data_IF_502732653831
#
_entry.id   IF_502732653831
#
_cell.length_a   1.000
_cell.length_b   1.000
_cell.length_c   1.000
_cell.angle_alpha   90.00
_cell.angle_beta   90.00
_cell.angle_gamma   90.00
#
_symmetry.space_group_name_H-M   'P 1'
#
loop_
_entity.id
_entity.type
_entity.pdbx_description
1 polymer ?
#
# COMPACT_ATOMS: atom_id res chain seq x y z
N UNK A 1 -31.61 -48.07 -31.76
CA UNK A 1 -30.69 -48.85 -30.52
C UNK A 1 -31.10 -49.53 -30.09
N UNK A 2 -31.02 -50.61 -29.73
CA UNK A 2 -31.50 -51.81 -29.01
C UNK A 2 -31.13 -51.39 -27.86
N UNK A 3 -31.74 -51.73 -26.96
CA UNK A 3 -31.21 -51.21 -25.31
C UNK A 3 -30.45 -52.66 -24.59
N UNK A 4 -29.03 -52.26 -24.38
CA UNK A 4 -28.16 -53.23 -24.09
C UNK A 4 -28.77 -54.53 -22.88
N UNK A 5 -28.55 -56.04 -23.18
CA UNK A 5 -29.34 -56.39 -22.80
C UNK A 5 -28.57 -56.24 -20.96
N UNK A 6 -29.80 -56.60 -19.91
CA UNK A 6 -29.16 -56.35 -18.08
C UNK A 6 -27.96 -56.87 -17.88
N UNK A 7 -27.86 -58.12 -18.75
CA UNK A 7 -26.42 -58.92 -18.68
C UNK A 7 -25.47 -58.15 -18.59
N UNK A 8 -25.19 -57.53 -20.22
CA UNK A 8 -24.14 -56.96 -20.43
C UNK A 8 -23.71 -55.62 -19.73
N UNK A 9 -24.72 -55.37 -19.08
CA UNK A 9 -24.65 -53.77 -18.00
C UNK A 9 -24.10 -54.08 -17.09
N UNK A 10 -24.74 -55.56 -16.50
CA UNK A 10 -23.71 -55.85 -15.10
C UNK A 10 -22.17 -56.49 -15.26
N UNK A 11 -22.31 -57.28 -16.26
CA UNK A 11 -20.53 -57.53 -16.99
C UNK A 11 -19.95 -56.38 -16.72
N UNK A 12 -20.08 -55.14 -17.24
CA UNK A 12 -19.33 -54.03 -17.58
C UNK A 12 -19.44 -53.30 -16.62
N UNK A 13 -20.58 -53.12 -15.06
CA UNK A 13 -20.29 -52.93 -14.13
C UNK A 13 -19.28 -53.56 -12.89
N UNK A 14 -19.44 -54.85 -13.09
CA UNK A 14 -18.48 -55.60 -12.76
C UNK A 14 -16.86 -55.47 -12.54
N UNK A 15 -16.65 -55.52 -14.10
CA UNK A 15 -15.27 -54.93 -14.93
C UNK A 15 -15.09 -54.01 -14.27
N UNK A 16 -15.57 -52.51 -14.29
CA UNK A 16 -14.91 -51.04 -13.85
C UNK A 16 -15.13 -51.43 -12.10
N UNK A 17 -15.44 -51.98 -11.47
CA UNK A 17 -15.55 -52.43 -10.22
C UNK A 17 -14.33 -53.11 -9.49
N UNK A 18 -13.99 -54.76 -10.49
CA UNK A 18 -12.80 -54.72 -10.54
C UNK A 18 -12.06 -53.80 -10.50
N UNK A 19 -11.51 -53.47 -11.84
CA UNK A 19 -10.33 -52.54 -11.89
C UNK A 19 -10.45 -51.72 -11.09
N UNK A 20 -11.65 -50.93 -10.37
CA UNK A 20 -11.13 -49.94 -9.88
C UNK A 20 -10.67 -50.51 -8.19
N UNK A 21 -10.65 -52.22 -7.58
CA UNK A 21 -10.68 -52.46 -6.64
C UNK A 21 -9.13 -52.90 -6.78
N UNK A 22 -8.93 -53.42 -8.07
CA UNK A 22 -7.21 -53.27 -8.02
C UNK A 22 -6.06 -52.76 -8.41
N UNK A 23 -6.67 -51.19 -8.98
CA UNK A 23 -5.69 -50.31 -8.94
C UNK A 23 -5.53 -49.49 -7.39
N UNK A 24 -6.75 -49.74 -6.53
CA UNK A 24 -6.80 -49.42 -5.14
C UNK A 24 -6.06 -49.98 -4.49
N UNK A 25 -5.81 -51.45 -4.89
CA UNK A 25 -5.20 -52.47 -4.35
C UNK A 25 -4.10 -52.32 -4.03
N UNK A 26 -3.84 -52.31 -5.37
CA UNK A 26 -2.26 -51.82 -6.22
C UNK A 26 -1.34 -50.40 -5.66
N UNK A 27 -2.24 -49.39 -5.67
CA UNK A 27 -1.95 -48.33 -5.16
C UNK A 27 -1.56 -48.07 -3.68
N UNK A 28 -2.51 -49.09 -2.68
CA UNK A 28 -2.41 -49.36 -1.36
C UNK A 28 -0.90 -50.07 -1.08
N UNK A 29 -0.91 -51.23 -1.63
CA UNK A 29 0.51 -52.01 -1.47
C UNK A 29 1.89 -51.22 -2.11
N UNK A 30 1.70 -50.36 -3.03
CA UNK A 30 2.21 -49.53 -3.25
C UNK A 30 3.23 -48.52 -2.59
N UNK A 31 2.35 -48.05 -1.86
CA UNK A 31 2.23 -47.22 -0.68
C UNK A 31 2.80 -47.70 0.32
N UNK A 32 2.26 -49.25 1.06
CA UNK A 32 2.48 -50.12 1.59
C UNK A 32 4.00 -50.39 1.55
N UNK A 33 4.70 -50.76 0.73
CA UNK A 33 6.15 -50.87 0.27
C UNK A 33 6.84 -49.62 -0.14
N UNK A 34 6.59 -48.54 -0.05
CA UNK A 34 6.81 -47.31 -0.48
C UNK A 34 6.49 -46.10 0.51
N UNK A 35 6.38 -46.53 1.43
CA UNK A 35 5.89 -45.82 2.60
C UNK A 35 6.90 -44.82 3.41
N UNK A 36 8.50 -44.92 3.48
CA UNK A 36 9.27 -43.99 3.72
C UNK A 36 9.53 -43.21 2.39
N UNK A 37 10.00 -43.23 1.61
CA UNK A 37 9.77 -42.35 0.96
C UNK A 37 8.66 -40.73 0.58
N UNK A 38 7.89 -41.55 0.79
CA UNK A 38 6.39 -40.75 1.12
C UNK A 38 6.24 -39.83 2.38
N UNK A 39 6.83 -40.55 3.46
CA UNK A 39 6.62 -39.76 4.63
C UNK A 39 7.59 -38.56 4.28
N UNK A 40 9.15 -39.37 3.40
CA UNK A 40 10.20 -38.53 3.82
C UNK A 40 9.76 -36.93 2.92
N UNK A 41 9.45 -37.58 1.28
CA UNK A 41 8.62 -35.76 1.23
C UNK A 41 8.19 -35.68 1.62
N UNK A 42 6.84 -35.58 2.57
CA UNK A 42 6.14 -35.02 3.04
C UNK A 42 6.70 -34.34 3.91
N UNK A 43 7.42 -35.13 5.00
CA UNK A 43 8.48 -34.00 5.76
C UNK A 43 9.20 -32.90 5.13
N UNK A 44 10.11 -33.59 4.47
CA UNK A 44 10.49 -32.44 3.22
C UNK A 44 9.26 -31.08 2.96
N UNK A 45 8.88 -31.40 2.25
CA UNK A 45 7.20 -30.27 2.10
C UNK A 45 6.87 -29.69 3.09
N UNK A 46 6.65 -30.34 4.28
CA UNK A 46 6.32 -29.71 5.57
C UNK A 46 7.45 -28.86 6.34
N UNK A 47 8.54 -29.37 5.95
CA UNK A 47 9.93 -28.35 6.33
C UNK A 47 9.69 -27.14 5.67
N UNK A 48 9.90 -27.25 4.48
CA UNK A 48 9.65 -26.23 3.42
C UNK A 48 8.71 -25.42 3.57
N UNK A 49 7.44 -25.31 3.92
CA UNK A 49 6.55 -25.04 3.62
C UNK A 49 6.68 -24.13 5.10
N UNK A 50 6.90 -24.62 6.52
CA UNK A 50 7.15 -24.00 7.77
C UNK A 50 8.24 -23.08 7.35
N UNK A 51 9.25 -23.40 6.97
CA UNK A 51 10.59 -22.43 6.79
C UNK A 51 10.17 -21.16 5.91
N UNK A 52 9.33 -21.49 5.01
CA UNK A 52 8.77 -20.11 3.86
C UNK A 52 7.58 -19.30 5.11
N UNK A 53 6.96 -19.69 5.94
CA UNK A 53 5.59 -19.08 6.49
C UNK A 53 6.71 -18.51 8.07
N UNK A 54 7.51 -18.83 8.46
CA UNK A 54 7.99 -18.51 9.31
C UNK A 54 8.97 -17.56 8.98
N UNK A 55 9.96 -17.44 7.73
CA UNK A 55 10.56 -16.41 6.85
C UNK A 55 9.62 -15.34 6.94
N UNK A 56 8.48 -15.89 6.33
CA UNK A 56 7.20 -14.11 5.93
C UNK A 56 6.83 -13.85 6.90
N UNK A 57 6.65 -14.64 8.26
CA UNK A 57 5.90 -14.31 9.54
C UNK A 57 6.96 -13.19 10.21
N UNK A 58 8.04 -13.32 9.69
CA UNK A 58 9.52 -12.61 11.02
C UNK A 58 9.80 -11.08 9.56
N UNK A 59 9.34 -11.48 8.56
CA UNK A 59 9.45 -9.96 7.45
C UNK A 59 8.90 -9.01 7.55
N UNK A 60 7.53 -10.11 7.80
CA UNK A 60 6.16 -9.39 8.63
C UNK A 60 6.11 -8.63 9.85
N UNK A 61 6.70 -9.18 10.61
CA UNK A 61 7.00 -8.93 11.92
C UNK A 61 8.16 -7.68 12.12
N UNK A 62 8.46 -7.56 11.04
CA UNK A 62 10.21 -6.51 11.12
C UNK A 62 9.27 -5.52 10.63
N UNK A 63 8.70 -5.35 9.28
CA UNK A 63 8.45 -4.44 8.30
C UNK A 63 7.28 -3.47 9.32
N UNK A 64 6.27 -4.59 10.62
CA UNK A 64 5.35 -3.86 11.26
C UNK A 64 5.89 -3.17 12.22
N UNK A 65 6.92 -3.54 13.00
CA UNK A 65 7.74 -2.79 14.17
C UNK A 65 8.39 -1.43 13.44
N UNK A 66 9.19 -1.56 12.34
CA UNK A 66 9.05 -0.57 11.92
C UNK A 66 8.40 0.68 11.42
N UNK A 67 7.17 -0.06 10.49
CA UNK A 67 6.13 1.02 10.82
C UNK A 67 5.57 1.35 12.12
N UNK A 68 5.62 0.84 12.82
CA UNK A 68 4.78 1.01 14.58
C UNK A 68 6.11 1.74 15.09
N UNK A 69 7.03 2.33 14.59
CA UNK A 69 7.80 3.28 15.59
C UNK A 69 8.02 4.28 14.31
N UNK A 70 7.74 4.44 13.04
CA UNK A 70 7.38 5.44 12.08
C UNK A 70 5.99 6.00 12.66
N UNK A 71 5.17 5.47 12.99
CA UNK A 71 3.64 5.44 13.89
C UNK A 71 3.74 6.46 15.11
N UNK A 72 4.88 5.91 16.13
CA UNK A 72 5.16 6.71 17.05
C UNK A 72 5.47 8.45 16.78
N UNK A 73 6.33 8.86 15.99
CA UNK A 73 6.82 9.96 15.26
C UNK A 73 5.38 10.85 15.12
N UNK A 74 4.37 9.84 14.59
CA UNK A 74 3.08 10.76 14.19
C UNK A 74 2.06 11.15 15.09
N UNK A 75 2.19 10.19 16.32
CA UNK A 75 1.19 10.49 18.02
C UNK A 75 1.26 12.07 18.24
N UNK A 76 1.60 12.33 17.85
CA UNK A 76 1.91 13.74 18.37
C UNK A 76 0.43 14.24 17.47
N UNK A 77 0.33 14.36 15.79
CA UNK A 77 0.15 14.94 15.01
C UNK A 77 -1.34 14.90 14.88
N UNK A 78 -1.37 13.59 15.80
CA UNK A 78 -3.22 13.10 15.48
C UNK A 78 -3.93 13.64 16.46
N UNK A 79 -2.90 14.54 17.43
CA UNK A 79 -3.85 15.30 18.76
C UNK A 79 -3.52 16.65 18.71
N UNK A 80 -3.43 17.21 17.11
CA UNK A 80 -2.85 18.41 17.18
C UNK A 80 -4.48 19.17 16.45
N UNK A 81 -4.95 20.36 16.87
CA UNK A 81 -6.03 21.06 16.04
C UNK A 81 -5.63 21.64 15.01
N UNK A 82 -6.07 22.10 14.38
CA UNK A 82 -6.25 21.99 12.46
C UNK A 82 -4.96 22.98 13.00
N UNK A 83 -5.10 24.39 13.30
CA UNK A 83 -3.93 25.31 13.32
C UNK A 83 -2.93 25.21 13.99
N UNK A 84 -2.45 24.14 15.04
CA UNK A 84 -1.93 23.34 15.50
C UNK A 84 -0.81 23.06 14.24
N UNK A 85 -1.42 21.78 13.35
CA UNK A 85 -1.11 21.02 12.66
C UNK A 85 -0.58 21.98 11.36
N UNK A 86 -0.83 22.89 11.12
CA UNK A 86 -0.63 23.75 10.21
C UNK A 86 0.87 24.90 10.50
N UNK A 87 0.85 24.80 11.58
CA UNK A 87 2.28 25.81 12.04
C UNK A 87 3.07 24.60 12.08
N UNK A 88 2.95 23.38 12.50
CA UNK A 88 3.92 22.47 12.64
C UNK A 88 4.29 21.91 11.04
N UNK A 89 3.55 21.62 10.15
CA UNK A 89 3.53 21.54 8.97
C UNK A 89 4.94 22.22 8.46
N UNK A 90 4.46 23.94 9.05
CA UNK A 90 5.53 24.71 8.39
C UNK A 90 6.72 25.10 8.50
N UNK A 91 6.79 24.59 10.10
CA UNK A 91 8.08 24.48 10.78
C UNK A 91 8.67 23.02 10.41
N UNK A 92 8.03 21.98 9.71
CA UNK A 92 8.44 20.96 9.14
C UNK A 92 9.19 21.26 7.97
N UNK A 93 8.09 21.83 6.99
CA UNK A 93 8.85 22.73 5.94
C UNK A 93 10.35 23.43 5.72
N UNK A 94 10.31 24.39 7.10
CA UNK A 94 11.64 25.12 7.29
C UNK A 94 12.67 24.34 7.66
N UNK A 95 11.92 23.17 8.06
CA UNK A 95 13.45 22.71 8.63
C UNK A 95 13.99 21.39 7.80
N UNK A 96 13.73 21.25 7.12
CA UNK A 96 14.22 20.63 5.97
C UNK A 96 13.97 20.84 4.62
N UNK A 97 14.49 22.31 4.66
CA UNK A 97 15.03 22.77 3.76
C UNK A 97 14.43 23.75 2.36
N UNK A 98 12.84 23.71 2.85
CA UNK A 98 12.10 24.45 1.90
C UNK A 98 12.34 26.10 2.13
N UNK A 99 12.53 26.78 1.23
CA UNK A 99 12.79 28.05 1.90
C UNK A 99 11.33 28.90 1.05
N UNK A 100 10.99 30.40 1.86
CA UNK A 100 10.01 31.09 1.70
C UNK A 100 8.96 30.56 1.63
N UNK A 101 8.17 29.51 2.66
CA UNK A 101 7.27 29.16 3.20
C UNK A 101 6.19 30.32 3.60
N UNK A 102 5.32 30.61 3.24
CA UNK A 102 3.96 31.55 3.24
C UNK A 102 3.18 30.67 3.05
N UNK A 103 2.10 31.35 4.68
CA UNK A 103 0.93 31.08 4.35
C UNK A 103 -0.05 31.62 3.59
N UNK A 104 -0.85 31.21 2.42
CA UNK A 104 -1.57 31.92 1.48
C UNK A 104 -3.23 31.95 1.65
N UNK A 105 -3.69 30.95 2.85
CA UNK A 105 -4.75 30.78 3.42
C UNK A 105 -5.38 29.65 3.44
N UNK A 106 -6.94 29.24 3.76
CA UNK A 106 -7.37 28.10 4.42
C UNK A 106 -7.79 27.64 3.19
N UNK A 107 -8.57 26.88 2.61
CA UNK A 107 -9.86 27.05 0.96
C UNK A 107 -10.49 25.76 2.10
N UNK A 108 -11.88 26.76 2.45
CA UNK A 108 -13.00 26.28 3.32
C UNK A 108 -12.98 24.52 3.20
N UNK A 109 -12.87 23.82 2.25
CA UNK A 109 -13.21 22.24 2.02
C UNK A 109 -11.82 21.28 1.99
N UNK A 110 -10.50 22.40 1.68
CA UNK A 110 -9.62 21.35 1.05
C UNK A 110 -8.34 22.02 2.40
N UNK A 111 -8.46 22.55 3.63
CA UNK A 111 -7.64 22.71 4.85
C UNK A 111 -6.88 23.91 3.99
N UNK A 112 -5.76 23.82 4.81
CA UNK A 112 -4.67 25.13 4.37
C UNK A 112 -3.25 25.06 3.55
N UNK A 113 -2.95 26.24 2.95
CA UNK A 113 -2.30 26.43 1.38
C UNK A 113 -1.11 26.92 2.36
N UNK A 114 0.17 26.65 2.12
CA UNK A 114 1.33 27.22 1.79
C UNK A 114 2.05 27.45 0.01
N UNK A 115 2.54 28.85 0.21
CA UNK A 115 3.34 28.49 -0.93
C UNK A 115 5.24 28.44 -0.71
N UNK A 116 5.86 27.12 -1.07
CA UNK A 116 7.27 27.11 -0.54
C UNK A 116 7.56 27.02 -1.78
N UNK A 117 9.33 27.31 -1.81
CA UNK A 117 10.15 27.11 -2.43
C UNK A 117 11.10 25.63 -1.98
N UNK A 118 11.12 24.50 -2.74
CA UNK A 118 11.51 23.19 -2.30
C UNK A 118 13.30 23.00 -2.37
N UNK A 119 13.40 22.38 -1.71
CA UNK A 119 15.06 22.24 -2.20
C UNK A 119 15.60 22.22 -3.37
N UNK A 120 15.10 21.18 -4.22
CA UNK A 120 15.18 21.57 -5.60
C UNK A 120 14.64 22.50 -6.44
N UNK A 121 14.38 23.82 -5.62
CA UNK A 121 14.48 25.13 -6.37
C UNK A 121 13.19 25.16 -6.83
N UNK A 122 12.28 24.66 -7.10
CA UNK A 122 10.91 24.61 -7.82
C UNK A 122 9.74 25.30 -6.44
N UNK A 123 9.05 25.66 -7.20
CA UNK A 123 7.70 26.25 -6.59
C UNK A 123 6.62 25.56 -6.01
N UNK A 124 6.80 25.12 -5.01
CA UNK A 124 5.54 24.33 -4.97
C UNK A 124 4.34 24.68 -4.16
N UNK A 125 3.02 24.42 -4.18
CA UNK A 125 1.88 24.66 -3.69
C UNK A 125 1.77 24.01 -2.62
N UNK A 126 1.76 23.89 -1.36
CA UNK A 126 1.65 23.37 -0.03
C UNK A 126 -0.10 22.84 0.81
N UNK A 127 -0.31 21.81 0.09
CA UNK A 127 -1.74 21.92 1.61
C UNK A 127 -1.71 20.71 2.39
N UNK A 128 -1.95 21.68 3.36
CA UNK A 128 -1.81 20.58 4.89
C UNK A 128 -3.74 20.39 5.24
N UNK A 129 -3.25 19.08 5.40
CA UNK A 129 -5.14 18.56 5.91
C UNK A 129 -4.83 17.91 7.00
N UNK A 130 -4.92 18.00 8.16
CA UNK A 130 -4.87 16.62 8.95
C UNK A 130 -6.34 15.87 9.10
N UNK A 131 -6.03 14.81 9.53
CA UNK A 131 -7.17 13.94 9.02
C UNK A 131 -8.71 14.04 9.93
N UNK A 132 -9.67 14.05 8.98
CA UNK A 132 -10.97 14.49 9.32
C UNK A 132 -12.06 13.11 9.61
N UNK A 133 -10.92 12.17 9.14
CA UNK A 133 -11.99 10.99 8.83
C UNK A 133 -12.45 10.69 7.26
N UNK A 134 -12.26 11.64 6.78
CA UNK A 134 -13.00 11.88 5.45
C UNK A 134 -11.87 12.12 3.87
N UNK A 135 -10.81 11.97 4.05
CA UNK A 135 -9.37 12.05 3.03
C UNK A 135 -9.64 11.17 2.32
N UNK A 136 -9.73 9.26 3.07
CA UNK A 136 -9.77 8.56 2.04
C UNK A 136 -11.02 8.46 1.05
N UNK A 137 -12.33 9.17 1.39
CA UNK A 137 -13.51 9.24 0.45
C UNK A 137 -13.28 10.26 -0.43
N UNK A 138 -12.45 11.66 -0.26
CA UNK A 138 -12.47 12.87 -0.91
C UNK A 138 -11.32 12.94 -1.57
N UNK A 139 -10.27 12.07 -1.45
CA UNK A 139 -9.13 12.38 -1.61
C UNK A 139 -8.58 13.19 -3.37
N UNK A 140 -9.45 12.15 -4.06
CA UNK A 140 -9.43 12.38 -5.40
C UNK A 140 -10.15 13.94 -5.69
N UNK A 141 -10.67 13.92 -4.84
CA UNK A 141 -11.06 15.74 -5.28
C UNK A 141 -10.34 16.69 -4.56
N UNK A 142 -9.28 16.01 -3.19
CA UNK A 142 -8.30 17.41 -3.16
C UNK A 142 -7.32 17.10 -4.11
N UNK A 143 -7.20 15.86 -4.88
CA UNK A 143 -6.05 15.76 -5.80
C UNK A 143 -6.10 16.82 -6.89
N UNK A 144 -7.43 17.00 -7.12
CA UNK A 144 -8.00 17.87 -8.63
C UNK A 144 -8.28 19.18 -8.28
N UNK A 145 -8.69 19.71 -7.32
CA UNK A 145 -8.64 20.84 -6.44
C UNK A 145 -7.08 21.70 -6.35
N UNK A 146 -6.11 20.50 -5.88
CA UNK A 146 -4.27 21.29 -5.28
C UNK A 146 -4.29 21.40 -6.82
N UNK A 147 -3.95 20.35 -7.66
CA UNK A 147 -3.98 20.79 -8.72
C UNK A 147 -3.93 21.46 -9.82
N UNK A 148 -4.77 22.46 -10.00
CA UNK A 148 -5.72 23.22 -10.61
C UNK A 148 -5.51 24.44 -9.55
N UNK A 149 -5.48 24.63 -8.71
CA UNK A 149 -4.88 25.97 -7.77
C UNK A 149 -3.49 26.14 -8.02
N UNK A 150 -2.63 25.05 -7.64
CA UNK A 150 -1.46 25.39 -7.78
C UNK A 150 -0.72 26.08 -9.25
N UNK A 151 -1.16 25.81 -10.55
CA UNK A 151 -0.94 25.88 -11.14
C UNK A 151 -1.58 27.44 -11.96
N UNK A 152 -2.89 27.13 -11.79
CA UNK A 152 -3.78 28.68 -12.58
C UNK A 152 -3.87 29.96 -11.58
N UNK A 153 -3.56 29.58 -9.85
CA UNK A 153 -3.05 30.71 -8.87
C UNK A 153 -2.14 31.03 -8.78
N UNK A 154 -1.15 30.23 -8.44
CA UNK A 154 -0.02 30.23 -7.61
C UNK A 154 1.16 30.15 -8.47
N UNK A 155 0.78 29.83 -9.77
CA UNK A 155 2.24 29.40 -10.80
C UNK A 155 2.91 28.20 -9.94
N UNK A 156 2.52 27.65 -9.31
CA UNK A 156 3.63 26.53 -8.86
C UNK A 156 3.59 25.44 -10.19
N UNK A 157 5.26 25.08 -9.79
CA UNK A 157 5.68 23.83 -10.74
C UNK A 157 5.52 22.72 -10.49
N UNK A 158 4.38 22.55 -9.04
CA UNK A 158 4.26 21.59 -8.71
C UNK A 158 3.40 21.64 -7.41
N UNK A 159 2.76 20.13 -6.51
CA UNK A 159 1.94 20.74 -5.31
C UNK A 159 2.24 19.63 -4.49
N UNK A 160 2.03 19.46 -3.26
CA UNK A 160 2.33 18.49 -2.08
C UNK A 160 0.67 18.57 -1.25
N UNK A 161 0.07 17.89 -1.24
CA UNK A 161 -0.56 17.32 -0.16
C UNK A 161 0.03 16.92 1.30
N UNK A 162 0.02 17.32 2.01
CA UNK A 162 0.26 16.73 3.23
C UNK A 162 -1.04 16.54 4.51
N UNK A 163 -0.85 15.17 4.97
CA UNK A 163 -2.05 14.88 5.77
C UNK A 163 -1.39 13.97 6.48
N UNK A 164 -1.97 13.48 7.84
CA UNK A 164 -1.66 11.98 8.80
C UNK A 164 -2.61 11.21 8.61
N UNK A 165 -3.67 11.42 7.63
CA UNK A 165 -4.60 10.42 6.97
C UNK A 165 -3.88 9.23 6.13
N UNK A 166 -4.18 7.73 6.82
CA UNK A 166 -3.96 7.00 5.68
C UNK A 166 -4.89 6.95 4.34
N UNK A 167 -3.74 7.45 3.63
CA UNK A 167 -4.13 7.19 1.56
C UNK A 167 -3.54 6.11 1.03
N UNK A 168 -3.35 4.76 1.46
CA UNK A 168 -3.01 3.97 0.64
C UNK A 168 -3.74 3.26 -0.15
N UNK A 169 -5.14 3.45 0.47
CA UNK A 169 -6.20 2.96 -0.68
C UNK A 169 -6.14 3.69 -1.86
N UNK A 170 -5.88 4.94 -1.62
CA UNK A 170 -6.43 6.13 -2.89
C UNK A 170 -4.64 5.91 -3.73
N UNK A 171 -3.82 5.92 -3.07
CA UNK A 171 -2.33 5.65 -3.74
C UNK A 171 -2.20 4.39 -4.68
N UNK A 172 -2.76 3.10 -3.86
CA UNK A 172 -3.09 2.14 -5.02
C UNK A 172 -4.11 1.90 -5.83
N UNK A 173 -4.98 2.52 -5.82
CA UNK A 173 -6.19 2.65 -7.16
C UNK A 173 -5.45 3.55 -8.10
N UNK A 174 -4.87 2.69 -8.91
CA UNK A 174 -4.62 3.52 -10.45
C UNK A 174 -4.61 4.48 -11.16
N UNK A 175 -6.34 4.68 -10.85
CA UNK A 175 -6.87 5.77 -11.33
C UNK A 175 -6.09 7.34 -10.31
N UNK A 176 -6.15 7.28 -9.41
CA UNK A 176 -5.90 8.46 -8.88
C UNK A 176 -4.43 8.22 -8.85
N UNK A 177 -3.30 7.29 -8.70
CA UNK A 177 -2.12 7.86 -8.63
C UNK A 177 -2.00 8.69 -9.98
N UNK A 178 -2.36 7.55 -11.13
CA UNK A 178 -2.21 8.56 -12.46
C UNK A 178 -2.57 9.88 -12.71
N UNK A 179 -4.08 9.82 -11.77
CA UNK A 179 -4.60 11.73 -11.93
C UNK A 179 -3.51 12.64 -11.27
N UNK A 180 -2.81 11.67 -10.01
CA UNK A 180 -1.75 12.69 -8.58
C UNK A 180 -0.80 13.28 -9.80
N UNK A 181 0.05 11.91 -10.52
CA UNK A 181 1.24 12.21 -11.87
C UNK A 181 0.51 13.37 -12.64
N UNK A 182 -0.22 13.55 -13.40
CA UNK A 182 -1.24 14.03 -14.45
C UNK A 182 -1.18 15.59 -14.08
N UNK A 183 -1.32 15.98 -12.82
CA UNK A 183 -1.92 16.98 -12.03
C UNK A 183 -0.45 17.29 -11.27
N UNK A 184 0.69 16.87 -11.34
CA UNK A 184 1.89 17.15 -10.65
C UNK A 184 1.79 17.45 -9.15
N UNK A 185 0.93 16.64 -8.41
CA UNK A 185 0.55 16.11 -7.13
C UNK A 185 1.19 15.50 -6.86
N UNK A 186 2.15 15.72 -5.41
CA UNK A 186 3.06 14.95 -4.54
C UNK A 186 1.72 14.48 -2.83
N UNK A 187 1.69 13.24 -3.43
CA UNK A 187 0.82 13.03 -2.06
C UNK A 187 2.19 12.32 -1.20
N UNK A 188 1.64 13.26 -0.03
CA UNK A 188 2.26 13.09 1.51
C UNK A 188 1.44 12.58 2.54
N UNK A 189 1.25 10.68 2.29
CA UNK A 189 0.12 10.64 3.59
C UNK A 189 0.48 10.08 4.47
N UNK A 190 0.37 9.19 5.59
CA UNK A 190 1.23 9.28 7.14
C UNK A 190 1.75 8.27 6.81
N UNK A 191 2.38 7.63 6.09
CA UNK A 191 3.59 6.42 6.09
C UNK A 191 4.77 7.68 5.55
N UNK A 192 4.58 8.59 4.46
CA UNK A 192 5.59 9.08 4.02
C UNK A 192 5.60 10.40 5.28
N UNK A 193 4.78 11.06 5.47
CA UNK A 193 4.82 11.64 6.82
C UNK A 193 5.61 11.47 8.19
N UNK A 194 5.64 10.29 8.13
CA UNK A 194 6.17 9.58 9.44
C UNK A 194 7.31 9.20 8.82
N UNK A 195 7.70 8.99 8.06
CA UNK A 195 9.22 8.77 7.30
C UNK A 195 10.19 10.40 7.08
N UNK A 196 9.26 10.96 6.32
CA UNK A 196 9.86 12.49 6.90
C UNK A 196 10.38 13.29 8.32
N UNK A 197 9.40 12.93 8.68
CA UNK A 197 9.63 13.44 10.46
C UNK A 197 10.88 12.92 11.26
N UNK A 198 10.97 11.04 10.56
CA UNK A 198 12.12 10.28 11.24
C UNK A 198 13.48 10.86 10.84
N UNK A 199 13.15 10.90 9.19
CA UNK A 199 14.76 10.73 8.62
C UNK A 199 14.91 12.36 8.40
N UNK A 200 14.19 13.29 8.62
CA UNK A 200 14.38 14.51 8.30
C UNK A 200 14.58 14.97 6.21
N UNK A 201 14.13 13.94 5.83
CA UNK A 201 14.14 13.78 4.61
C UNK A 201 12.70 14.29 3.84
N UNK A 202 12.57 15.24 2.71
CA UNK A 202 11.31 15.59 2.08
C UNK A 202 11.07 14.05 0.89
N UNK A 203 10.21 14.16 0.31
CA UNK A 203 10.02 13.69 -0.58
C UNK A 203 10.98 13.64 -1.85
N UNK A 204 11.48 12.83 -2.48
CA UNK A 204 12.93 12.23 -3.07
C UNK A 204 12.38 13.34 -4.23
N UNK A 205 11.15 13.69 -4.74
CA UNK A 205 10.66 14.21 -6.14
C UNK A 205 11.17 15.59 -6.14
N UNK A 206 10.85 16.33 -4.70
CA UNK A 206 11.36 17.57 -4.18
C UNK A 206 12.88 17.96 -3.99
N UNK A 207 13.75 16.84 -4.08
CA UNK A 207 14.96 17.09 -3.34
C UNK A 207 16.34 16.70 -4.88
N UNK A 208 16.18 16.15 -5.45
CA UNK A 208 16.49 15.80 -6.71
C UNK A 208 16.75 16.74 -7.85
N UNK A 209 17.54 17.11 -8.45
CA UNK A 209 17.76 18.53 -9.13
C UNK A 209 17.10 17.89 -9.99
N UNK A 210 16.36 18.34 -11.43
CA UNK A 210 15.98 17.96 -12.76
C UNK A 210 16.70 17.48 -13.34
N UNK A 211 16.67 16.02 -14.11
CA UNK A 211 16.78 15.19 -14.90
C UNK A 211 17.24 16.19 -16.26
#
# INVERSE_FOLDING_TARGET
MPPLSLTVKIVAGAAVLFLAFTGLRYAALWVAQHWVPVVVVLALVALAAGGVLLYRHRRNAAERAEDAELERHLAKADTMTIPEFEAWVAKLLLRDGFRQVRFVGRAADFGSNFVATAPDSRRVMVRAKPDDGTMSKRGARHIQALGADAHARWKADTAMLITNADLHRLKVAARHDALAAQLGVILVDRMELAAWVADRKPPAELTASPA
#
